data_IF_952102653943
#
_entry.id   IF_952102653943
#
_cell.length_a   1.000
_cell.length_b   1.000
_cell.length_c   1.000
_cell.angle_alpha   90.00
_cell.angle_beta   90.00
_cell.angle_gamma   90.00
#
_symmetry.space_group_name_H-M   'P 1'
#
loop_
_entity.id
_entity.type
_entity.pdbx_description
1 polymer ?
#
# COMPACT_ATOMS: atom_id res chain seq x y z
N UNK A 1 -31.28 -14.08 32.20
CA UNK A 1 -30.05 -13.82 32.64
C UNK A 1 -29.00 -13.94 31.74
N UNK A 2 -29.03 -13.40 30.77
CA UNK A 2 -27.88 -14.19 29.38
C UNK A 2 -27.54 -13.03 28.44
N UNK A 3 -27.62 -11.71 28.43
CA UNK A 3 -27.18 -10.89 27.92
C UNK A 3 -25.67 -10.44 28.06
N UNK A 4 -25.44 -10.12 30.03
CA UNK A 4 -23.91 -9.97 30.03
C UNK A 4 -22.93 -10.50 29.25
N UNK A 5 -23.33 -11.53 29.37
CA UNK A 5 -22.01 -13.25 29.36
C UNK A 5 -21.84 -12.95 27.57
N UNK A 6 -23.00 -12.54 26.67
CA UNK A 6 -23.20 -12.13 25.38
C UNK A 6 -22.18 -11.09 25.07
N UNK A 7 -22.43 -9.95 25.69
CA UNK A 7 -21.47 -8.78 25.57
C UNK A 7 -19.64 -9.04 25.79
N UNK A 8 -19.64 -10.09 26.69
CA UNK A 8 -18.62 -10.09 27.59
C UNK A 8 -17.63 -11.07 26.27
N UNK A 9 -18.62 -11.75 25.87
CA UNK A 9 -17.51 -13.19 25.46
C UNK A 9 -17.23 -11.58 23.46
N UNK A 10 -17.88 -11.32 22.71
CA UNK A 10 -18.11 -10.34 21.78
C UNK A 10 -17.00 -9.34 21.95
N UNK A 11 -16.67 -8.91 23.18
CA UNK A 11 -15.62 -7.83 23.72
C UNK A 11 -13.83 -8.01 22.89
N UNK A 12 -14.36 -9.90 23.69
CA UNK A 12 -13.04 -10.43 23.88
C UNK A 12 -12.56 -11.10 22.32
N UNK A 13 -13.76 -11.31 21.48
CA UNK A 13 -13.50 -11.48 20.13
C UNK A 13 -12.91 -10.76 19.47
N UNK A 14 -13.52 -9.05 19.36
CA UNK A 14 -12.86 -8.03 19.10
C UNK A 14 -11.64 -7.77 19.26
N UNK A 15 -11.08 -7.85 20.41
CA UNK A 15 -9.32 -7.68 21.27
C UNK A 15 -8.46 -8.74 20.65
N UNK A 16 -9.02 -9.59 19.83
CA UNK A 16 -7.57 -10.70 19.88
C UNK A 16 -7.67 -11.00 17.93
N UNK A 17 -9.05 -10.44 17.40
CA UNK A 17 -8.84 -9.61 16.07
C UNK A 17 -7.74 -8.68 15.84
N UNK A 18 -7.71 -7.71 16.78
CA UNK A 18 -6.48 -6.81 16.52
C UNK A 18 -5.53 -6.74 17.00
N UNK A 19 -4.85 -7.47 17.59
CA UNK A 19 -3.60 -7.88 18.02
C UNK A 19 -2.85 -8.79 17.15
N UNK A 20 -3.96 -9.75 16.58
CA UNK A 20 -2.67 -10.90 15.52
C UNK A 20 -2.63 -9.65 13.92
N UNK A 21 -3.67 -8.76 14.01
CA UNK A 21 -3.52 -7.49 12.98
C UNK A 21 -2.23 -6.74 12.84
N UNK A 22 -2.27 -6.36 14.26
CA UNK A 22 -1.25 -5.40 14.66
C UNK A 22 0.48 -5.89 14.29
N UNK A 23 0.24 -7.23 15.07
CA UNK A 23 1.80 -8.01 14.59
C UNK A 23 1.68 -8.16 13.18
N UNK A 24 1.03 -8.77 12.57
CA UNK A 24 1.06 -9.19 11.05
C UNK A 24 1.61 -7.86 10.51
N UNK A 25 0.88 -6.30 10.68
CA UNK A 25 1.67 -5.10 9.88
C UNK A 25 2.95 -4.35 10.34
N UNK A 26 3.20 -4.72 11.79
CA UNK A 26 4.68 -4.50 12.78
C UNK A 26 5.86 -5.66 12.21
N UNK A 27 5.56 -6.75 11.90
CA UNK A 27 6.26 -7.32 10.85
C UNK A 27 6.24 -6.49 9.62
N UNK A 28 5.45 -6.58 8.80
CA UNK A 28 5.49 -5.98 7.55
C UNK A 28 6.61 -4.33 7.18
N UNK A 29 6.27 -3.82 8.27
CA UNK A 29 6.89 -2.14 8.70
C UNK A 29 8.63 -2.66 8.27
N UNK A 30 9.11 -3.59 9.15
CA UNK A 30 10.06 -3.94 9.73
C UNK A 30 10.75 -4.92 8.42
N UNK A 31 9.84 -5.51 7.65
CA UNK A 31 10.34 -5.69 6.35
C UNK A 31 10.53 -4.79 5.28
N UNK A 32 9.64 -3.59 5.36
CA UNK A 32 9.97 -2.57 4.53
C UNK A 32 10.89 -1.97 4.53
N UNK A 33 11.52 -1.30 5.82
CA UNK A 33 12.46 -1.03 6.77
C UNK A 33 13.74 -1.47 6.32
N UNK A 34 14.03 -2.88 6.12
CA UNK A 34 15.10 -3.81 5.93
C UNK A 34 14.92 -3.81 4.41
N UNK A 35 13.93 -4.07 3.59
CA UNK A 35 13.54 -4.06 2.18
C UNK A 35 14.13 -2.93 1.62
N UNK A 36 13.57 -1.36 1.72
CA UNK A 36 13.86 0.16 1.39
C UNK A 36 14.63 1.04 2.08
N UNK A 37 15.28 0.33 2.89
CA UNK A 37 16.12 1.44 3.59
C UNK A 37 15.64 2.43 4.33
N UNK A 38 14.74 2.60 4.41
CA UNK A 38 13.43 3.52 5.00
C UNK A 38 13.21 3.31 6.64
N UNK A 39 13.38 4.38 7.07
CA UNK A 39 13.49 4.39 8.60
C UNK A 39 11.78 5.28 8.96
N UNK A 40 11.29 4.65 10.37
CA UNK A 40 10.03 4.50 10.94
C UNK A 40 9.92 6.07 11.53
N UNK A 41 9.02 7.06 10.68
CA UNK A 41 8.83 8.45 11.33
C UNK A 41 8.00 8.43 12.57
N UNK A 42 6.60 7.07 12.36
CA UNK A 42 5.58 7.38 13.57
C UNK A 42 4.70 6.52 13.13
N UNK A 43 3.92 6.42 14.40
CA UNK A 43 2.28 5.77 13.87
C UNK A 43 1.24 6.06 14.06
N UNK A 44 0.14 6.09 13.80
CA UNK A 44 -1.25 6.76 14.11
C UNK A 44 -2.04 5.88 13.33
N UNK A 45 -2.85 5.37 14.66
CA UNK A 45 -4.18 4.47 14.60
C UNK A 45 -3.52 2.99 13.11
N UNK A 46 -4.15 2.89 12.23
CA UNK A 46 -3.53 1.75 11.18
C UNK A 46 -2.68 2.19 10.45
N UNK A 47 -2.60 3.64 10.42
CA UNK A 47 -1.25 4.41 9.32
C UNK A 47 0.16 4.26 10.38
N UNK A 48 1.28 3.69 9.41
CA UNK A 48 2.97 3.90 9.39
C UNK A 48 3.17 4.78 8.47
N UNK A 49 4.26 5.69 9.18
CA UNK A 49 4.35 6.89 8.29
C UNK A 49 6.17 6.79 8.40
N UNK A 50 7.01 6.61 7.28
CA UNK A 50 8.08 6.17 7.37
C UNK A 50 8.57 7.56 6.54
N UNK A 51 10.28 7.71 6.79
CA UNK A 51 11.08 9.10 5.94
C UNK A 51 11.98 8.01 5.31
N UNK A 52 11.66 8.41 3.90
CA UNK A 52 12.28 8.02 2.82
C UNK A 52 13.61 8.87 2.33
N UNK A 53 14.45 9.13 1.78
CA UNK A 53 15.12 10.29 1.07
C UNK A 53 15.07 10.15 -0.34
N UNK A 54 14.14 9.83 -0.74
CA UNK A 54 13.45 9.73 -2.25
C UNK A 54 12.10 9.73 -2.45
N UNK A 55 11.42 10.08 -1.53
CA UNK A 55 10.00 10.60 -1.33
C UNK A 55 9.57 11.16 -0.12
N UNK A 56 8.96 12.92 -0.65
CA UNK A 56 8.68 13.39 0.53
C UNK A 56 7.61 13.04 1.82
N UNK A 57 7.01 11.86 1.23
CA UNK A 57 6.15 11.02 2.10
C UNK A 57 5.99 9.88 1.46
N UNK A 58 6.20 8.79 2.76
CA UNK A 58 6.00 7.17 2.33
C UNK A 58 4.82 6.87 3.67
N UNK A 59 3.95 6.20 3.09
CA UNK A 59 3.32 5.61 4.40
C UNK A 59 2.47 4.27 3.88
N UNK A 60 2.38 3.18 5.02
CA UNK A 60 1.69 2.20 4.88
C UNK A 60 0.41 2.43 5.81
N UNK A 61 -0.92 2.00 4.80
CA UNK A 61 -2.06 1.93 5.43
C UNK A 61 -2.45 0.54 6.28
N UNK A 62 -2.23 -0.12 7.06
CA UNK A 62 -2.48 -1.78 7.66
C UNK A 62 -3.87 -1.88 7.43
N UNK A 63 -4.52 -1.30 7.03
CA UNK A 63 -6.16 -1.54 6.48
C UNK A 63 -6.16 -2.55 5.45
N UNK A 64 -6.57 -4.16 5.53
CA UNK A 64 -7.05 -4.94 4.83
C UNK A 64 -8.29 -4.29 3.55
N UNK A 65 -7.56 -4.23 1.69
CA UNK A 65 -6.19 -4.52 1.77
C UNK A 65 -4.84 -3.58 1.78
N UNK A 66 -3.77 -4.05 2.46
CA UNK A 66 -3.22 -3.04 3.05
C UNK A 66 -2.22 -2.10 1.33
N UNK A 67 -2.04 -1.13 1.76
CA UNK A 67 -1.96 -0.27 0.89
C UNK A 67 -0.63 0.89 1.61
N UNK A 68 0.16 0.91 -0.29
CA UNK A 68 1.66 2.07 0.39
C UNK A 68 1.02 2.74 -0.61
N UNK A 69 1.05 4.23 0.09
CA UNK A 69 1.35 5.36 -0.63
C UNK A 69 2.48 6.27 -0.37
N UNK A 70 2.89 7.09 -2.11
CA UNK A 70 4.04 7.76 -2.27
C UNK A 70 4.19 9.11 -2.57
N UNK A 71 4.06 9.84 -2.11
CA UNK A 71 4.34 11.34 -2.24
C UNK A 71 5.81 11.82 -2.75
N UNK A 72 5.62 12.64 -3.49
CA UNK A 72 6.62 14.09 -4.19
C UNK A 72 6.01 14.79 -4.34
N UNK A 73 6.75 16.15 -3.85
CA UNK A 73 6.09 17.17 -4.12
C UNK A 73 6.63 17.81 -5.75
N UNK A 74 7.65 16.90 -5.77
CA UNK A 74 7.71 17.27 -7.31
C UNK A 74 6.90 17.19 -8.49
N UNK A 75 6.71 17.75 -9.28
CA UNK A 75 5.37 17.34 -10.69
C UNK A 75 6.56 15.67 -11.29
N UNK A 76 7.79 16.32 -11.37
CA UNK A 76 8.71 15.11 -11.98
C UNK A 76 9.16 14.46 -10.98
N UNK A 77 9.69 13.52 -10.19
CA UNK A 77 10.20 12.78 -9.44
C UNK A 77 11.09 12.35 -9.76
N UNK A 78 12.79 12.22 -9.80
CA UNK A 78 13.47 11.32 -9.50
C UNK A 78 13.30 10.35 -9.84
N UNK A 79 14.74 9.58 -10.62
CA UNK A 79 14.29 7.98 -10.68
C UNK A 79 13.97 7.44 -9.60
N UNK A 80 14.85 7.54 -8.33
CA UNK A 80 15.04 7.07 -7.45
C UNK A 80 13.54 6.94 -6.36
N UNK A 81 12.71 7.73 -6.83
CA UNK A 81 11.35 7.88 -6.57
C UNK A 81 10.97 6.18 -6.51
N UNK A 82 11.10 6.12 -8.07
CA UNK A 82 10.11 4.79 -8.65
C UNK A 82 10.63 3.51 -8.25
N UNK A 83 12.21 3.68 -7.94
CA UNK A 83 12.72 2.79 -7.01
C UNK A 83 12.56 2.53 -5.85
N UNK A 84 12.07 3.04 -5.32
CA UNK A 84 11.39 3.37 -3.82
C UNK A 84 10.27 2.48 -4.14
N UNK A 85 9.72 2.51 -4.72
CA UNK A 85 7.99 2.25 -5.09
C UNK A 85 7.95 0.98 -5.18
N UNK A 86 9.18 0.21 -6.21
CA UNK A 86 9.46 -1.03 -6.76
C UNK A 86 9.78 -2.04 -5.42
N UNK A 87 10.52 -1.53 -4.75
CA UNK A 87 11.74 -1.99 -3.31
C UNK A 87 10.36 -2.48 -2.70
N UNK A 88 9.77 -1.63 -2.83
CA UNK A 88 8.65 -1.61 -1.51
C UNK A 88 7.28 -2.36 -1.84
N UNK A 89 7.08 -1.94 -3.24
CA UNK A 89 6.11 -3.17 -3.48
C UNK A 89 6.28 -4.49 -3.93
N UNK A 90 7.45 -4.84 -4.20
CA UNK A 90 8.34 -6.50 -3.50
C UNK A 90 7.96 -7.04 -2.15
N UNK A 91 8.59 -6.04 -1.03
CA UNK A 91 8.04 -6.27 0.20
C UNK A 91 6.39 -6.87 0.47
N UNK A 92 5.50 -5.57 0.05
CA UNK A 92 4.00 -6.06 0.15
C UNK A 92 3.25 -6.92 -0.35
N UNK A 93 4.25 -7.27 -1.65
CA UNK A 93 3.31 -8.29 -2.89
C UNK A 93 4.56 -9.46 -3.26
N UNK A 94 5.51 -9.57 -3.41
CA UNK A 94 6.46 -10.11 -3.72
C UNK A 94 6.94 -10.13 -5.33
N UNK A 95 6.26 -9.09 -5.96
CA UNK A 95 6.44 -8.46 -7.87
C UNK A 95 7.82 -8.20 -7.79
N UNK A 96 8.40 -8.46 -8.71
CA UNK A 96 9.45 -7.94 -9.18
C UNK A 96 9.87 -6.62 -9.23
N UNK A 97 10.91 -5.95 -8.40
CA UNK A 97 11.13 -4.66 -8.18
C UNK A 97 10.81 -3.61 -9.49
N UNK A 98 12.04 -4.00 -10.55
CA UNK A 98 12.12 -3.51 -11.74
C UNK A 98 11.06 -3.86 -12.30
N UNK A 99 10.10 -4.50 -12.78
CA UNK A 99 8.89 -4.29 -13.08
C UNK A 99 8.02 -3.45 -13.01
N UNK A 100 7.83 -3.19 -11.85
CA UNK A 100 6.87 -2.44 -10.77
C UNK A 100 7.50 -1.09 -11.04
N UNK A 101 8.87 -1.11 -10.77
CA UNK A 101 9.51 0.51 -11.01
C UNK A 101 9.00 0.85 -12.22
N UNK A 102 9.53 -0.15 -13.67
CA UNK A 102 9.08 0.45 -15.03
C UNK A 102 7.40 0.25 -14.92
N UNK A 103 7.00 0.26 -14.65
CA UNK A 103 5.28 0.21 -14.50
C UNK A 103 5.17 1.68 -14.10
N UNK A 104 5.53 2.34 -12.79
CA UNK A 104 5.34 2.98 -12.06
C UNK A 104 5.79 4.50 -13.01
N UNK A 105 6.94 4.48 -13.54
CA UNK A 105 7.19 5.18 -14.47
C UNK A 105 7.05 5.90 -15.35
N UNK A 106 5.84 4.65 -16.48
CA UNK A 106 4.76 4.38 -17.20
C UNK A 106 3.71 5.36 -16.46
N UNK A 107 3.37 5.00 -15.56
CA UNK A 107 1.65 5.07 -15.51
C UNK A 107 1.92 6.80 -14.82
N UNK A 108 3.18 7.19 -14.73
CA UNK A 108 3.28 8.38 -14.29
C UNK A 108 3.36 9.33 -15.23
N UNK A 109 4.56 9.10 -16.43
CA UNK A 109 3.95 10.07 -17.39
C UNK A 109 2.77 10.00 -18.52
N UNK A 110 1.86 8.77 -18.42
CA UNK A 110 1.28 8.48 -19.05
C UNK A 110 -0.32 9.67 -18.04
N UNK A 111 -0.27 9.53 -16.66
CA UNK A 111 -0.84 10.40 -16.07
C UNK A 111 -0.91 12.12 -16.40
N UNK A 112 0.61 12.79 -16.38
CA UNK A 112 1.09 13.82 -16.73
C UNK A 112 0.18 14.20 -18.38
N UNK A 113 0.70 12.86 -19.01
CA UNK A 113 -0.14 13.61 -20.64
C UNK A 113 -1.55 13.48 -20.97
N UNK A 114 -2.11 12.77 -20.02
CA UNK A 114 -3.66 12.59 -19.80
C UNK A 114 -4.51 14.04 -19.36
N UNK A 115 -4.04 14.18 -17.57
CA UNK A 115 -4.26 14.54 -16.65
C UNK A 115 -5.09 14.15 -16.39
N UNK A 116 -5.43 12.68 -16.07
CA UNK A 116 -5.64 12.02 -15.70
C UNK A 116 -5.17 10.58 -14.52
N UNK A 117 -6.10 9.99 -13.66
CA UNK A 117 -5.12 8.87 -13.01
C UNK A 117 -5.00 7.58 -13.37
N UNK A 118 -3.58 7.02 -13.53
CA UNK A 118 -3.51 5.97 -14.40
C UNK A 118 -3.56 5.18 -13.38
N UNK A 119 -4.36 3.55 -13.71
CA UNK A 119 -3.98 2.63 -13.00
C UNK A 119 -3.50 0.97 -14.12
N UNK A 120 -2.64 0.03 -13.37
CA UNK A 120 -2.45 -0.91 -14.06
C UNK A 120 -1.78 -1.90 -13.60
N UNK A 121 -1.16 -3.23 -13.28
CA UNK A 121 -1.07 -4.52 -12.59
C UNK A 121 0.05 -5.06 -13.23
N UNK A 122 1.25 -5.62 -12.21
CA UNK A 122 2.43 -6.54 -12.42
C UNK A 122 2.76 -7.05 -11.22
N UNK A 123 2.28 -8.57 -11.89
CA UNK A 123 2.24 -9.51 -10.54
C UNK A 123 1.52 -9.13 -9.49
N UNK A 124 1.62 -9.53 -8.70
CA UNK A 124 0.86 -9.33 -7.40
C UNK A 124 0.57 -7.61 -6.65
N UNK A 125 1.02 -6.71 -7.71
CA UNK A 125 1.33 -5.68 -7.24
C UNK A 125 -0.28 -4.85 -8.18
N UNK A 126 -0.73 -4.07 -7.65
CA UNK A 126 -1.77 -2.32 -8.16
C UNK A 126 -1.06 -1.51 -8.10
N UNK A 127 -0.90 -0.84 -9.31
CA UNK A 127 -0.06 0.80 -9.02
C UNK A 127 -1.24 1.55 -9.66
N UNK A 128 -1.20 2.62 -8.73
CA UNK A 128 -2.13 3.77 -9.10
C UNK A 128 -1.36 5.04 -9.60
N UNK A 129 -0.96 5.66 -10.48
CA UNK A 129 0.04 7.21 -9.78
C UNK A 129 -1.68 8.47 -10.78
N UNK A 130 -1.41 9.53 -9.66
CA UNK A 130 -2.17 10.23 -9.93
C UNK A 130 -1.37 11.40 -10.38
N UNK A 131 -1.96 12.37 -11.64
CA UNK A 131 -1.67 13.60 -11.72
C UNK A 131 -1.57 14.66 -10.96
N UNK A 132 -0.09 14.94 -10.08
CA UNK A 132 -0.53 15.79 -9.27
C UNK A 132 -0.34 17.24 -8.85
N UNK A 133 -0.97 17.98 -10.33
CA UNK A 133 -1.91 18.98 -10.63
C UNK A 133 -3.15 18.09 -10.18
N UNK A 134 -4.08 18.76 -9.54
CA UNK A 134 -5.21 18.80 -9.65
C UNK A 134 -6.00 20.20 -9.57
N UNK A 135 -6.96 20.47 -10.85
CA UNK A 135 -7.41 22.11 -11.06
C UNK A 135 -7.71 23.09 -10.19
N UNK A 136 -7.96 22.57 -8.99
CA UNK A 136 -8.03 23.50 -7.71
C UNK A 136 -6.62 24.18 -7.60
N UNK A 137 -5.55 23.98 -7.67
CA UNK A 137 -4.03 24.71 -7.56
C UNK A 137 -3.52 23.69 -6.46
N UNK A 138 -4.19 23.28 -5.93
CA UNK A 138 -3.71 23.20 -4.00
C UNK A 138 -3.12 21.82 -4.03
N UNK A 139 -2.46 21.13 -4.84
CA UNK A 139 -2.09 19.76 -4.34
C UNK A 139 -0.78 19.97 -5.65
N UNK A 140 0.71 20.30 -5.71
CA UNK A 140 1.52 20.20 -6.66
C UNK A 140 2.55 19.30 -6.57
N UNK A 141 2.74 17.90 -7.70
CA UNK A 141 3.60 16.88 -7.17
C UNK A 141 3.16 15.72 -7.76
N UNK A 142 3.89 14.58 -7.41
CA UNK A 142 3.29 13.69 -7.54
C UNK A 142 2.95 12.29 -6.59
N UNK A 143 2.16 11.99 -7.00
CA UNK A 143 1.04 10.54 -6.10
C UNK A 143 1.06 9.15 -6.69
N UNK A 144 1.91 8.68 -5.86
CA UNK A 144 1.75 6.70 -6.31
C UNK A 144 0.92 6.00 -5.33
N UNK A 145 -0.03 5.17 -5.54
CA UNK A 145 -0.26 4.07 -4.67
C UNK A 145 -0.27 2.50 -5.08
N UNK A 146 0.45 1.78 -4.09
CA UNK A 146 0.43 -0.01 -4.20
C UNK A 146 -0.59 -0.28 -3.41
N UNK A 147 -1.21 -1.14 -4.15
CA UNK A 147 -2.12 -2.17 -3.03
C UNK A 147 -1.83 -3.76 -3.58
N UNK A 148 -1.47 -4.54 -2.90
CA UNK A 148 -1.80 -5.73 -3.07
C UNK A 148 -2.70 -6.15 -3.83
N UNK A 149 -2.63 -6.88 -5.29
CA UNK A 149 -4.04 -7.16 -5.99
C UNK A 149 -4.49 -8.35 -4.97
N UNK A 150 -6.33 -8.68 -4.67
CA UNK A 150 -6.90 -9.36 -3.89
C UNK A 150 -6.35 -10.21 -4.87
N UNK A 151 -5.97 -11.68 -4.43
CA UNK A 151 -6.25 -12.98 -4.81
C UNK A 151 -7.61 -13.47 -5.34
N UNK A 152 -8.55 -13.63 -6.69
CA UNK A 152 -9.57 -13.83 -6.45
C UNK A 152 -9.76 -15.18 -5.22
N UNK A 153 -10.68 -14.84 -4.27
CA UNK A 153 -10.88 -15.85 -3.52
C UNK A 153 -12.10 -17.18 -4.02
N UNK A 154 -10.77 -17.79 -4.62
CA UNK A 154 -11.14 -18.84 -5.46
C UNK A 154 -12.68 -19.59 -5.18
N UNK A 155 -13.47 -18.87 -5.78
CA UNK A 155 -14.59 -20.10 -5.51
C UNK A 155 -14.16 -21.58 -5.19
N UNK A 156 -14.05 -22.41 -4.13
CA UNK A 156 -14.10 -23.41 -3.40
C UNK A 156 -15.05 -24.42 -4.47
N UNK A 157 -15.00 -24.86 -5.48
CA UNK A 157 -15.42 -26.16 -5.70
C UNK A 157 -15.63 -27.03 -4.85
N UNK A 158 -17.08 -26.86 -4.40
CA UNK A 158 -17.22 -28.03 -3.16
C UNK A 158 -18.03 -28.99 -4.34
N UNK A 159 -16.79 -29.96 -4.87
CA UNK A 159 -17.07 -31.11 -5.57
C UNK A 159 -17.81 -32.56 -4.27
N UNK A 160 -18.71 -31.87 -4.06
CA UNK A 160 -19.28 -33.18 -3.12
C UNK A 160 -19.53 -34.29 -3.51
N UNK A 161 -19.01 -35.45 -3.23
CA UNK A 161 -19.06 -36.83 -4.11
C UNK A 161 -20.79 -37.45 -4.15
N UNK A 162 -20.68 -38.08 -4.92
CA UNK A 162 -21.90 -39.30 -5.35
C UNK A 162 -22.01 -40.31 -5.11
#
# INVERSE_FOLDING_TARGET
MTLPALLAAIAVLLSLGSAARAESCDGLTVRLIRGTGVSLAGRSGSLVVFRAADADRMSLDCTAPRRLLFRSDRREPPRAFFVLIGLAARTLTGAPAESVEALAQRLHQESLLTGAPQLDRVGGAVLRCDPGDRPDGLSTGSLCRVAADRPHRGLSRAAGPG
#
